data_IF_568359133704
#
_entry.id   IF_568359133704
#
_cell.length_a   1.000
_cell.length_b   1.000
_cell.length_c   1.000
_cell.angle_alpha   90.00
_cell.angle_beta   90.00
_cell.angle_gamma   90.00
#
_symmetry.space_group_name_H-M   'P 1'
#
loop_
_entity.id
_entity.type
_entity.pdbx_description
1 polymer ?
#
# COMPACT_ATOMS: atom_id res chain seq x y z
N UNK A 1 6.38 -13.77 -1.19
CA UNK A 1 7.82 -13.80 -1.36
C UNK A 1 7.65 -14.68 0.32
N UNK A 2 8.40 -15.63 -0.31
CA UNK A 2 8.90 -16.18 1.48
C UNK A 2 10.16 -15.74 1.67
N UNK A 3 11.05 -15.40 1.93
CA UNK A 3 12.44 -15.16 2.63
C UNK A 3 13.15 -16.37 3.52
N UNK A 4 12.37 -17.14 4.08
CA UNK A 4 12.96 -18.11 4.20
C UNK A 4 11.73 -19.56 4.39
N UNK A 5 12.28 -20.51 4.65
CA UNK A 5 11.43 -22.30 4.58
C UNK A 5 10.44 -22.03 5.80
N UNK A 6 10.57 -21.22 6.87
CA UNK A 6 9.89 -21.04 7.49
C UNK A 6 9.80 -19.36 8.53
N UNK A 7 8.55 -19.20 8.74
CA UNK A 7 7.75 -17.86 8.65
C UNK A 7 8.94 -17.18 10.17
N UNK A 8 9.22 -16.08 9.57
CA UNK A 8 10.01 -15.17 10.46
C UNK A 8 9.17 -14.98 11.90
N UNK A 9 7.74 -14.54 11.86
CA UNK A 9 7.05 -14.39 12.68
C UNK A 9 5.44 -15.69 12.90
N UNK A 10 5.92 -16.21 14.09
CA UNK A 10 4.28 -16.59 14.46
C UNK A 10 2.86 -16.17 13.86
N UNK A 11 2.79 -15.23 14.43
CA UNK A 11 1.91 -14.14 14.15
C UNK A 11 2.01 -12.44 13.20
N UNK A 12 0.98 -12.45 12.64
CA UNK A 12 1.39 -11.03 11.14
C UNK A 12 1.20 -9.77 12.20
N UNK A 13 0.87 -10.11 13.64
CA UNK A 13 1.06 -8.47 15.00
C UNK A 13 2.16 -8.39 15.51
N UNK A 14 3.27 -9.66 14.75
CA UNK A 14 4.69 -9.65 15.71
C UNK A 14 5.31 -8.63 14.33
N UNK A 15 5.01 -8.57 13.58
CA UNK A 15 5.63 -7.89 12.37
C UNK A 15 5.05 -6.65 12.25
N UNK A 16 6.23 -5.81 11.94
CA UNK A 16 6.32 -3.81 11.41
C UNK A 16 5.65 -3.72 10.03
N UNK A 17 5.21 -3.65 8.86
CA UNK A 17 5.34 -3.12 8.04
C UNK A 17 5.75 -1.53 7.51
N UNK A 18 6.71 -1.19 7.32
CA UNK A 18 7.07 0.02 6.86
C UNK A 18 8.20 0.09 5.61
N UNK A 19 8.19 1.09 5.39
CA UNK A 19 8.82 1.74 3.68
C UNK A 19 10.40 2.71 4.25
N UNK A 20 9.82 3.69 5.34
CA UNK A 20 11.29 4.42 6.01
C UNK A 20 10.94 4.71 7.24
N UNK A 21 11.69 4.88 8.20
CA UNK A 21 11.67 5.18 9.76
C UNK A 21 12.61 6.22 9.72
N UNK A 22 13.18 6.76 11.46
CA UNK A 22 13.98 7.86 11.12
C UNK A 22 15.65 7.64 10.91
N UNK A 23 15.83 6.35 10.64
CA UNK A 23 17.23 6.28 10.51
C UNK A 23 17.33 6.16 8.77
N UNK A 24 18.00 6.38 7.98
CA UNK A 24 18.72 5.89 6.97
C UNK A 24 18.19 7.14 5.94
N UNK A 25 17.61 7.14 4.36
CA UNK A 25 16.81 7.81 4.07
C UNK A 25 15.16 7.67 3.97
N UNK A 26 14.88 8.66 4.35
CA UNK A 26 13.36 8.99 3.98
C UNK A 26 12.65 8.20 2.55
N UNK A 27 11.15 8.04 2.70
CA UNK A 27 10.86 7.55 1.64
C UNK A 27 10.88 8.47 0.08
N UNK A 28 11.03 9.38 -0.40
CA UNK A 28 11.05 10.86 -1.23
C UNK A 28 12.42 10.67 -1.29
N UNK A 29 13.47 10.85 -0.85
CA UNK A 29 14.79 10.42 -0.93
C UNK A 29 15.21 8.83 -1.68
N UNK A 30 14.90 8.13 -0.48
CA UNK A 30 15.13 7.27 -1.75
C UNK A 30 14.75 6.61 -3.01
N UNK A 31 13.27 7.20 -3.25
CA UNK A 31 12.93 6.91 -4.42
C UNK A 31 13.67 7.88 -5.51
N UNK A 32 14.03 9.09 -5.05
CA UNK A 32 14.78 10.05 -5.95
C UNK A 32 16.29 9.53 -6.34
N UNK A 33 16.43 8.97 -5.45
CA UNK A 33 18.42 7.69 -5.24
C UNK A 33 18.27 6.51 -6.21
N UNK A 34 17.00 5.65 -6.31
CA UNK A 34 16.79 4.47 -6.48
C UNK A 34 16.47 5.18 -8.20
N UNK A 35 15.71 6.26 -8.73
CA UNK A 35 15.59 6.22 -9.93
C UNK A 35 15.55 7.34 -10.56
N UNK A 36 17.05 7.56 -11.21
CA UNK A 36 17.37 8.87 -11.85
C UNK A 36 16.58 9.72 -12.72
N UNK A 37 16.14 10.88 -12.66
CA UNK A 37 15.19 11.76 -13.64
C UNK A 37 13.98 11.30 -13.65
N UNK A 38 13.65 10.45 -12.35
CA UNK A 38 12.13 10.68 -11.15
C UNK A 38 11.77 12.10 -11.91
N UNK A 39 10.50 12.19 -12.43
CA UNK A 39 9.46 13.58 -12.48
C UNK A 39 8.68 13.40 -10.84
N UNK A 40 8.24 14.39 -10.55
CA UNK A 40 7.58 15.23 -9.51
C UNK A 40 6.56 13.70 -9.25
N UNK A 41 5.66 13.27 -10.55
CA UNK A 41 4.48 12.97 -10.72
C UNK A 41 4.64 11.40 -10.58
N UNK A 42 5.98 10.88 -11.08
CA UNK A 42 5.95 9.60 -11.45
C UNK A 42 6.36 9.20 -9.65
N UNK A 43 7.19 10.34 -8.79
CA UNK A 43 7.47 10.31 -7.82
C UNK A 43 6.20 9.81 -6.36
N UNK A 44 5.60 10.87 -6.70
CA UNK A 44 4.03 10.55 -6.31
C UNK A 44 3.38 9.41 -6.10
N UNK A 45 3.18 8.99 -7.27
CA UNK A 45 2.63 7.79 -7.77
C UNK A 45 3.37 6.24 -7.06
N UNK A 46 4.90 6.83 -6.68
CA UNK A 46 5.68 5.49 -6.49
C UNK A 46 5.30 5.44 -4.78
N UNK A 47 5.13 6.48 -4.27
CA UNK A 47 5.30 7.13 -2.77
C UNK A 47 3.43 6.70 -2.73
N UNK A 48 2.87 7.35 -3.06
CA UNK A 48 1.40 6.34 -2.62
C UNK A 48 1.03 4.74 -2.78
N UNK A 49 2.13 4.14 -3.44
CA UNK A 49 2.30 2.51 -4.22
C UNK A 49 2.91 2.29 -2.65
N UNK A 50 3.65 2.70 -2.47
CA UNK A 50 4.57 1.93 -1.36
C UNK A 50 3.92 2.34 -0.15
N UNK A 51 2.85 3.04 0.19
CA UNK A 51 2.04 3.28 1.60
C UNK A 51 1.22 2.57 0.87
N UNK A 52 0.10 2.33 -0.29
CA UNK A 52 -0.76 1.34 -0.30
C UNK A 52 -0.13 0.13 -0.02
N UNK A 53 1.00 -0.34 -0.46
CA UNK A 53 1.53 -1.67 0.20
C UNK A 53 1.89 -1.79 1.47
N UNK A 54 2.35 -0.98 2.81
CA UNK A 54 2.62 -1.13 3.73
C UNK A 54 0.99 -0.67 4.35
N UNK A 55 -0.71 -0.27 3.99
CA UNK A 55 -1.23 -0.14 4.74
C UNK A 55 -2.13 -1.06 4.36
N UNK A 56 -2.21 -1.74 3.59
CA UNK A 56 -2.80 -3.22 2.57
C UNK A 56 -1.74 -4.56 3.42
N UNK A 57 -0.98 -4.46 4.19
CA UNK A 57 -0.32 -5.65 4.60
C UNK A 57 -0.84 -5.27 5.81
N UNK A 58 -0.67 -6.89 6.56
CA UNK A 58 -0.85 -7.48 7.48
C UNK A 58 0.13 -7.18 8.39
N UNK A 59 0.27 -7.23 9.71
CA UNK A 59 0.52 -6.59 10.34
C UNK A 59 0.81 -5.65 11.15
N UNK A 60 1.77 -5.20 11.62
CA UNK A 60 1.70 -3.00 12.47
C UNK A 60 1.93 -2.54 11.21
N UNK A 61 1.13 -1.36 11.04
CA UNK A 61 1.70 -0.53 9.82
C UNK A 61 2.25 0.21 10.57
N UNK A 62 3.73 1.55 9.89
CA UNK A 62 4.39 2.04 10.84
C UNK A 62 4.68 3.13 9.56
N UNK A 63 4.51 4.13 9.77
CA UNK A 63 5.27 5.38 9.07
C UNK A 63 5.99 6.61 9.59
N UNK A 64 6.97 7.05 8.98
CA UNK A 64 7.54 8.24 9.49
C UNK A 64 6.95 9.85 8.78
N UNK A 65 6.80 10.06 10.19
CA UNK A 65 6.15 11.62 10.40
C UNK A 65 6.11 12.40 9.21
N UNK A 66 5.59 12.87 8.51
CA UNK A 66 5.85 13.57 6.77
C UNK A 66 5.77 13.23 5.76
N UNK A 67 5.40 11.57 6.00
CA UNK A 67 5.45 10.87 4.43
C UNK A 67 4.24 11.04 3.83
N UNK A 68 3.29 11.46 4.36
CA UNK A 68 1.86 12.06 4.08
C UNK A 68 1.99 13.38 3.42
N UNK A 69 3.12 14.10 3.68
CA UNK A 69 3.37 15.15 2.48
C UNK A 69 4.50 15.19 2.08
N UNK A 70 5.46 14.41 1.24
CA UNK A 70 6.13 14.13 0.61
C UNK A 70 7.57 14.91 1.80
N UNK A 71 7.92 14.46 2.70
CA UNK A 71 8.87 14.72 3.43
C UNK A 71 9.88 14.20 2.87
N UNK A 72 10.63 15.73 2.57
CA UNK A 72 12.30 15.45 1.81
C UNK A 72 13.83 16.15 2.96
N UNK A 73 14.56 15.37 3.05
CA UNK A 73 16.09 15.12 3.39
C UNK A 73 16.79 15.87 2.75
N UNK A 74 16.61 15.50 1.43
CA UNK A 74 17.52 16.44 0.44
C UNK A 74 18.80 15.22 0.44
N UNK A 75 18.29 13.95 0.45
CA UNK A 75 19.05 12.95 0.12
C UNK A 75 20.30 12.78 0.88
N UNK A 76 19.59 13.48 2.43
CA UNK A 76 20.29 13.14 3.16
C UNK A 76 20.55 11.88 4.21
N UNK A 77 21.61 10.58 3.98
CA UNK A 77 21.19 9.55 4.10
C UNK A 77 21.19 8.87 6.14
N UNK A 78 21.69 9.95 6.38
CA UNK A 78 21.91 9.89 7.83
C UNK A 78 21.74 11.49 8.57
N UNK A 79 20.17 11.54 9.19
CA UNK A 79 20.30 13.08 9.55
C UNK A 79 20.26 13.46 10.71
N UNK A 80 20.27 12.15 11.88
CA UNK A 80 20.49 12.88 13.08
C UNK A 80 21.54 13.46 13.87
N UNK A 81 22.28 14.48 13.13
CA UNK A 81 23.36 15.47 13.25
C UNK A 81 23.13 16.80 12.72
N UNK A 82 22.05 16.51 11.32
CA UNK A 82 21.86 17.39 10.60
C UNK A 82 20.69 18.66 11.34
N UNK A 83 21.04 19.91 10.95
CA UNK A 83 20.31 20.96 11.07
C UNK A 83 18.86 20.81 10.99
N UNK A 84 17.93 21.69 11.74
CA UNK A 84 16.46 21.79 10.68
C UNK A 84 16.34 22.46 10.05
N UNK A 85 17.64 22.56 9.01
CA UNK A 85 17.23 22.81 7.58
C UNK A 85 16.74 21.56 6.95
N UNK A 86 17.02 20.20 7.39
CA UNK A 86 16.97 18.93 7.21
C UNK A 86 15.76 18.35 7.32
N UNK A 87 16.11 18.89 9.12
CA UNK A 87 14.92 17.83 9.53
C UNK A 87 13.78 18.01 9.76
N UNK A 88 13.54 19.45 9.71
CA UNK A 88 12.35 20.36 9.85
C UNK A 88 11.33 19.39 9.38
N UNK A 89 9.62 19.27 9.59
CA UNK A 89 8.76 19.51 8.83
C UNK A 89 8.17 20.44 8.16
N UNK A 90 8.13 20.40 6.70
CA UNK A 90 7.57 21.70 5.94
C UNK A 90 6.10 21.19 5.38
N UNK A 91 5.64 22.29 6.81
CA UNK A 91 3.65 22.17 7.06
C UNK A 91 3.66 22.64 5.74
N UNK A 92 3.73 23.56 4.43
CA UNK A 92 3.40 23.98 3.80
C UNK A 92 3.37 23.40 2.59
N UNK A 93 3.61 22.25 3.12
CA UNK A 93 3.89 20.71 1.64
C UNK A 93 2.34 20.17 1.47
N UNK A 94 1.21 20.12 3.11
CA UNK A 94 0.05 19.95 2.95
C UNK A 94 -0.98 20.81 2.14
N UNK A 95 -0.66 22.03 1.93
CA UNK A 95 -1.14 22.66 0.93
C UNK A 95 -0.69 22.37 -0.75
N UNK A 96 0.63 21.79 -0.77
CA UNK A 96 1.61 22.24 -2.37
C UNK A 96 0.81 20.82 -2.70
N UNK A 97 0.44 19.79 -1.89
CA UNK A 97 0.52 18.34 -2.20
C UNK A 97 -0.86 17.54 -1.55
N UNK A 98 -2.04 18.24 -1.06
CA UNK A 98 -3.32 17.82 -0.90
C UNK A 98 -3.70 16.38 -0.89
N UNK A 99 -3.29 16.33 -2.42
CA UNK A 99 -3.76 14.73 -2.91
C UNK A 99 -3.28 13.98 -2.22
N UNK A 100 -1.84 13.85 -1.96
CA UNK A 100 -1.15 12.86 -1.38
C UNK A 100 -1.39 12.49 0.44
N UNK A 101 -1.50 14.17 1.33
CA UNK A 101 -2.53 13.51 1.92
C UNK A 101 -3.71 13.41 2.40
N UNK A 102 -4.61 13.59 1.26
CA UNK A 102 -5.99 12.82 1.18
C UNK A 102 -5.95 11.35 1.28
N UNK A 103 -4.60 10.88 -0.02
CA UNK A 103 -4.34 9.62 0.13
C UNK A 103 -4.14 8.95 1.00
N UNK A 104 -3.43 9.26 1.77
CA UNK A 104 -2.54 8.63 3.23
C UNK A 104 -4.24 8.45 4.29
N UNK A 105 -4.73 9.67 4.17
CA UNK A 105 -6.14 9.95 5.11
C UNK A 105 -7.04 8.89 4.59
N UNK A 106 -7.50 8.49 3.55
CA UNK A 106 -8.15 7.57 2.99
C UNK A 106 -7.71 6.58 3.27
N UNK A 107 -6.66 5.99 3.28
CA UNK A 107 -6.27 4.28 2.97
C UNK A 107 -5.93 4.07 4.43
N UNK A 108 -5.81 5.08 5.38
CA UNK A 108 -5.44 4.75 6.97
C UNK A 108 -7.04 4.64 7.19
N UNK A 109 -8.26 5.29 6.97
CA UNK A 109 -9.41 4.77 7.16
C UNK A 109 -10.34 3.48 6.18
N UNK A 110 -9.86 3.21 5.47
CA UNK A 110 -10.05 1.94 4.24
C UNK A 110 -9.28 1.10 5.59
N UNK A 111 -8.14 0.51 6.09
CA UNK A 111 -7.61 0.22 7.00
C UNK A 111 -8.64 0.06 8.12
N UNK A 112 -8.37 0.58 8.80
CA UNK A 112 -9.30 1.14 10.14
C UNK A 112 -10.92 0.43 10.03
N UNK A 113 -11.80 0.93 8.83
CA UNK A 113 -12.94 0.16 8.27
C UNK A 113 -13.10 -1.22 8.50
N UNK A 114 -12.11 -1.88 7.31
CA UNK A 114 -11.81 -3.22 7.21
C UNK A 114 -11.04 -3.86 8.14
N UNK A 115 -10.71 -3.60 8.88
CA UNK A 115 -9.83 -4.44 10.23
C UNK A 115 -8.87 -5.82 9.99
N UNK A 116 -10.46 -6.44 9.82
CA UNK A 116 -10.42 -7.62 10.09
C UNK A 116 -9.60 -8.32 8.36
N UNK A 117 -9.28 -8.20 7.86
CA UNK A 117 -8.38 -8.21 6.42
C UNK A 117 -7.17 -8.34 7.36
N UNK A 118 -6.62 -7.48 8.12
CA UNK A 118 -5.10 -7.32 8.40
C UNK A 118 -4.55 -8.23 10.09
N UNK A 119 -5.38 -8.30 10.35
CA UNK A 119 -5.65 -9.20 12.13
C UNK A 119 -5.54 -10.61 11.85
N UNK A 120 -4.86 -11.25 12.40
CA UNK A 120 -4.77 -12.72 12.87
C UNK A 120 -5.38 -12.82 14.20
N UNK A 121 -6.40 -13.54 13.72
CA UNK A 121 -7.88 -13.49 14.90
C UNK A 121 -7.06 -15.17 15.49
N UNK A 122 -7.10 -15.05 16.31
CA UNK A 122 -6.74 -16.84 16.68
C UNK A 122 -8.61 -17.35 16.97
N UNK A 123 -9.29 -16.93 17.41
CA UNK A 123 -10.60 -17.47 17.48
C UNK A 123 -10.88 -18.10 15.66
N UNK A 124 -10.82 -17.41 14.47
CA UNK A 124 -10.65 -17.96 13.41
C UNK A 124 -9.69 -19.41 13.24
N UNK A 125 -10.18 -20.48 13.70
CA UNK A 125 -9.68 -21.79 13.32
C UNK A 125 -8.98 -21.35 11.89
N UNK A 126 -7.54 -21.89 11.82
CA UNK A 126 -6.57 -22.48 10.78
C UNK A 126 -7.12 -23.19 9.43
N UNK A 127 -8.39 -23.95 9.79
CA UNK A 127 -9.17 -24.35 8.63
C UNK A 127 -10.05 -23.66 8.02
N UNK A 128 -10.27 -22.46 8.22
CA UNK A 128 -10.96 -21.71 7.61
C UNK A 128 -10.19 -20.35 6.21
N UNK A 129 -10.86 -20.76 5.73
CA UNK A 129 -9.93 -19.97 4.55
C UNK A 129 -10.81 -18.38 4.54
N UNK A 130 -11.75 -17.98 5.93
CA UNK A 130 -12.49 -16.50 6.07
C UNK A 130 -10.52 -15.77 6.43
N UNK A 131 -10.85 -14.64 5.86
CA UNK A 131 -9.17 -13.81 5.34
C UNK A 131 -8.28 -13.87 5.27
N UNK A 132 -8.05 -14.83 4.43
CA UNK A 132 -6.85 -15.79 3.96
C UNK A 132 -6.19 -15.11 2.90
N UNK A 133 -4.99 -14.80 3.30
CA UNK A 133 -4.03 -13.81 2.46
C UNK A 133 -3.71 -15.16 1.26
N UNK A 134 -4.21 -14.39 -0.34
CA UNK A 134 -3.20 -15.47 -1.31
C UNK A 134 -3.22 -14.54 -2.02
N UNK A 135 -1.78 -14.85 -2.87
CA UNK A 135 -0.88 -14.03 -3.68
C UNK A 135 -1.50 -14.62 -5.20
N UNK A 136 -2.04 -14.07 -5.99
CA UNK A 136 -2.43 -14.14 -7.50
C UNK A 136 -1.17 -13.96 -8.30
N UNK A 137 -1.30 -15.01 -9.68
CA UNK A 137 -0.23 -14.46 -10.64
C UNK A 137 0.17 -13.11 -10.67
N UNK A 138 1.46 -12.78 -10.88
CA UNK A 138 2.25 -11.55 -10.68
C UNK A 138 2.79 -11.58 -12.19
N UNK A 139 4.20 -10.72 -11.84
CA UNK A 139 5.47 -10.48 -12.19
C UNK A 139 6.43 -10.06 -12.22
N UNK A 140 7.75 -9.72 -12.79
CA UNK A 140 8.43 -8.43 -12.44
C UNK A 140 7.72 -7.32 -12.22
N UNK A 141 8.13 -6.61 -10.78
CA UNK A 141 7.79 -5.87 -10.53
C UNK A 141 6.14 -5.33 -10.14
N UNK A 142 5.54 -6.87 -10.37
CA UNK A 142 3.80 -6.78 -10.31
C UNK A 142 3.14 -8.01 -9.23
N UNK A 143 3.34 -6.87 -8.12
CA UNK A 143 2.30 -7.77 -7.14
C UNK A 143 0.57 -8.04 -7.15
N UNK A 144 0.07 -8.83 -6.75
CA UNK A 144 -0.74 -9.07 -6.61
C UNK A 144 -2.01 -10.31 -5.90
N UNK A 145 -2.47 -9.46 -5.03
CA UNK A 145 -2.59 -10.12 -3.32
C UNK A 145 -4.23 -10.33 -3.40
N UNK A 146 -5.22 -10.75 -2.83
CA UNK A 146 -6.34 -11.00 -2.39
C UNK A 146 -6.14 -11.54 -0.70
N UNK A 147 -7.55 -10.49 0.12
CA UNK A 147 -7.84 -11.39 1.11
C UNK A 147 -9.17 -12.03 0.67
N UNK A 148 -9.84 -13.02 1.38
CA UNK A 148 -10.56 -13.91 1.04
C UNK A 148 -11.74 -13.86 2.01
N UNK A 149 -12.54 -14.00 1.68
CA UNK A 149 -14.53 -14.36 2.24
C UNK A 149 -14.16 -13.64 3.77
N UNK A 150 -13.98 -12.24 3.35
CA UNK A 150 -13.79 -11.29 4.69
C UNK A 150 -15.38 -11.38 4.99
N UNK A 151 -16.75 -10.96 4.61
CA UNK A 151 -17.69 -11.53 5.05
C UNK A 151 -18.15 -12.66 6.07
N UNK A 152 -17.54 -13.77 5.87
CA UNK A 152 -17.20 -14.72 7.02
C UNK A 152 -16.43 -13.87 8.40
N UNK A 153 -15.51 -13.31 8.52
CA UNK A 153 -15.35 -12.45 9.93
C UNK A 153 -16.13 -11.57 9.75
N UNK A 154 -16.92 -11.21 9.20
CA UNK A 154 -18.13 -9.75 9.78
C UNK A 154 -18.09 -8.73 9.10
N UNK A 155 -16.88 -8.42 8.15
CA UNK A 155 -16.88 -7.75 6.84
C UNK A 155 -17.69 -7.41 5.88
N UNK A 156 -18.05 -6.10 4.95
CA UNK A 156 -19.16 -6.02 4.55
C UNK A 156 -18.80 -6.41 2.78
N UNK A 157 -17.15 -6.41 2.83
CA UNK A 157 -17.12 -6.98 1.56
C UNK A 157 -16.44 -8.67 1.61
N UNK A 158 -16.83 -9.27 0.65
CA UNK A 158 -16.17 -10.62 0.33
C UNK A 158 -14.98 -10.92 0.41
N UNK A 159 -14.67 -10.00 -0.62
CA UNK A 159 -12.96 -9.95 -1.18
C UNK A 159 -11.93 -8.95 -1.27
N UNK A 160 -11.05 -8.94 -0.81
CA UNK A 160 -9.83 -7.64 -1.20
C UNK A 160 -8.81 -7.93 -1.99
N UNK A 161 -8.95 -7.36 -3.49
CA UNK A 161 -7.66 -7.32 -3.82
C UNK A 161 -6.76 -6.33 -4.27
N UNK A 162 -5.48 -6.44 -3.97
CA UNK A 162 -4.78 -4.97 -3.90
C UNK A 162 -3.82 -5.87 -5.36
N UNK A 163 -3.45 -4.74 -6.50
CA UNK A 163 -2.33 -4.84 -6.88
C UNK A 163 -1.70 -3.87 -6.84
N UNK A 164 0.02 -3.74 -7.41
CA UNK A 164 0.85 -3.23 -7.33
C UNK A 164 1.51 -3.19 -8.30
N UNK A 165 1.54 -2.49 -9.36
CA UNK A 165 2.30 -1.95 -10.78
C UNK A 165 3.61 -1.28 -11.06
N UNK A 166 4.80 -1.85 -9.98
CA UNK A 166 5.79 -0.83 -10.09
C UNK A 166 6.90 -0.81 -11.21
N UNK A 167 6.11 -1.43 -12.40
CA UNK A 167 6.58 -1.13 -13.69
C UNK A 167 6.73 -0.11 -14.56
N UNK A 168 7.33 0.45 -15.02
CA UNK A 168 6.67 2.16 -16.48
C UNK A 168 6.11 1.70 -17.22
N UNK A 169 5.71 0.63 -17.34
CA UNK A 169 4.57 0.16 -18.43
C UNK A 169 3.14 -0.38 -17.38
N UNK A 170 1.89 -0.38 -18.59
CA UNK A 170 0.85 -1.20 -18.00
C UNK A 170 0.94 -2.38 -18.33
N UNK A 171 0.38 -2.78 -17.05
CA UNK A 171 0.15 -4.72 -17.13
C UNK A 171 -1.42 -4.95 -16.88
N UNK A 172 -1.41 -5.95 -17.81
CA UNK A 172 -2.72 -7.08 -17.58
C UNK A 172 -2.66 -7.81 -16.45
N UNK A 173 -3.97 -8.17 -15.85
CA UNK A 173 -3.88 -8.43 -14.39
C UNK A 173 -4.80 -9.68 -14.63
N UNK A 174 -5.00 -11.15 -14.82
CA UNK A 174 -6.11 -11.91 -14.95
C UNK A 174 -6.49 -12.31 -13.23
N UNK A 175 -7.55 -12.05 -13.06
CA UNK A 175 -8.74 -11.94 -11.87
C UNK A 175 -9.84 -13.61 -12.23
N UNK A 176 -10.39 -13.91 -11.19
CA UNK A 176 -11.56 -14.44 -11.15
C UNK A 176 -12.39 -13.83 -11.74
N UNK A 177 -13.18 -14.39 -12.64
CA UNK A 177 -14.38 -13.17 -12.95
C UNK A 177 -15.46 -12.76 -12.15
N UNK A 178 -15.24 -11.51 -11.52
CA UNK A 178 -16.87 -11.10 -10.72
C UNK A 178 -17.17 -9.73 -11.03
N UNK A 179 -17.53 -9.15 -10.30
CA UNK A 179 -18.19 -7.42 -10.05
C UNK A 179 -17.70 -6.98 -9.23
N UNK A 180 -16.01 -6.04 -9.54
CA UNK A 180 -15.53 -5.56 -9.00
C UNK A 180 -15.96 -4.14 -8.62
N UNK A 181 -15.96 -3.71 -7.26
CA UNK A 181 -15.73 -2.01 -7.19
C UNK A 181 -14.23 -1.68 -7.01
N UNK A 182 -14.03 -0.60 -7.66
CA UNK A 182 -12.61 0.20 -7.37
C UNK A 182 -12.72 1.19 -6.33
N UNK A 183 -11.93 0.92 -5.26
CA UNK A 183 -12.05 1.93 -4.08
C UNK A 183 -10.81 2.61 -4.31
N UNK A 184 -9.50 2.12 -4.77
CA UNK A 184 -8.13 2.90 -4.85
C UNK A 184 -7.69 2.89 -6.47
N UNK A 185 -7.34 3.51 -7.12
CA UNK A 185 -6.54 3.76 -8.72
C UNK A 185 -5.47 3.80 -8.40
N UNK A 186 -5.01 4.28 -7.36
CA UNK A 186 -3.39 4.97 -8.13
C UNK A 186 -3.47 6.58 -7.40
N UNK A 187 -4.64 7.33 -7.56
CA UNK A 187 -4.46 8.68 -7.09
C UNK A 187 -5.31 9.09 -6.49
N UNK A 188 -6.11 8.42 -5.88
CA UNK A 188 -7.31 8.44 -5.00
C UNK A 188 -8.07 7.43 -4.16
N UNK A 189 -8.44 7.20 -2.95
CA UNK A 189 -8.82 6.31 -2.56
C UNK A 189 -10.35 6.41 -1.46
N UNK A 190 -11.72 5.77 -2.17
CA UNK A 190 -12.36 6.18 -1.77
C UNK A 190 -13.79 4.58 -1.66
N UNK A 191 -13.64 4.79 -0.29
CA UNK A 191 -14.17 3.03 0.36
C UNK A 191 -15.44 3.19 -0.43
N UNK A 192 -16.70 4.29 -0.86
CA UNK A 192 -17.64 4.02 -1.46
C UNK A 192 -17.91 3.41 -3.08
N UNK A 193 -16.50 3.48 -2.96
CA UNK A 193 -16.12 3.00 -4.86
C UNK A 193 -16.06 4.23 -5.78
N UNK A 194 -15.36 4.34 -6.82
CA UNK A 194 -14.78 5.03 -7.66
C UNK A 194 -15.44 4.96 -8.88
N UNK A 195 -15.80 3.31 -9.06
CA UNK A 195 -16.63 2.65 -9.83
C UNK A 195 -16.59 1.51 -10.12
N UNK A 196 -17.21 0.83 -11.10
CA UNK A 196 -17.13 -0.59 -11.03
C UNK A 196 -17.69 -1.12 -12.36
N UNK A 197 -16.62 -2.78 -12.25
CA UNK A 197 -16.72 -2.98 -13.89
C UNK A 197 -16.98 -4.97 -13.08
N UNK A 198 -17.50 -4.97 -14.64
CA UNK A 198 -17.67 -6.80 -14.42
C UNK A 198 -16.63 -7.57 -15.14
N UNK A 199 -15.61 -8.32 -14.79
CA UNK A 199 -14.33 -8.37 -15.43
C UNK A 199 -13.87 -9.54 -14.86
N UNK A 200 -12.91 -10.63 -15.68
CA UNK A 200 -12.31 -11.74 -15.33
C UNK A 200 -10.48 -10.92 -15.39
N UNK A 201 -10.34 -9.46 -16.14
CA UNK A 201 -9.14 -9.06 -16.20
C UNK A 201 -9.45 -7.26 -15.90
N UNK A 202 -7.84 -6.94 -15.47
CA UNK A 202 -7.77 -5.09 -15.15
C UNK A 202 -6.64 -5.02 -15.83
N UNK A 203 -6.70 -3.72 -16.21
CA UNK A 203 -5.21 -3.12 -17.02
C UNK A 203 -4.85 -2.09 -15.34
N UNK A 204 -3.75 -2.58 -15.18
CA UNK A 204 -2.85 -1.51 -13.86
C UNK A 204 -1.94 -0.83 -14.69
N UNK A 205 -2.17 0.96 -14.41
CA UNK A 205 -1.39 1.43 -15.06
C UNK A 205 -0.15 1.75 -14.49
N UNK A 206 1.21 1.81 -15.35
CA UNK A 206 2.24 1.94 -14.84
C UNK A 206 2.59 3.03 -13.30
N UNK A 207 3.41 2.09 -12.96
CA UNK A 207 3.92 3.39 -11.07
C UNK A 207 2.46 3.02 -9.91
N UNK A 208 1.50 2.05 -10.22
CA UNK A 208 0.11 2.53 -9.71
C UNK A 208 -0.16 1.38 -8.97
N UNK A 209 -1.06 1.93 -8.01
CA UNK A 209 -1.74 0.38 -6.97
C UNK A 209 -2.99 1.15 -7.29
N UNK A 210 -3.99 -0.31 -7.09
CA UNK A 210 -5.42 -0.83 -7.08
C UNK A 210 -5.76 -1.44 -5.95
N UNK A 211 -7.09 -0.68 -5.29
CA UNK A 211 -7.60 -1.53 -4.35
C UNK A 211 -8.95 -1.29 -5.00
N UNK A 212 -9.60 -3.18 -4.77
CA UNK A 212 -11.18 -3.44 -5.44
C UNK A 212 -11.17 -4.24 -4.40
N UNK A 213 -12.74 -4.33 -4.53
CA UNK A 213 -13.10 -5.83 -3.86
C UNK A 213 -14.53 -6.23 -4.51
N UNK A 214 -15.01 -7.36 -4.19
CA UNK A 214 -16.48 -8.02 -4.46
C UNK A 214 -17.59 -8.10 -3.90
#
# INVERSE_FOLDING_TARGET
>A
MNYSKEPFANNPNQMIAYVSCHDDMCLVDRLKASIPGLTEKDLIKLDLMAQTAVFTSRGIPFMLSGEEMLRDKKGVHNSFESPDSINHLDWNNLQRYPQVFNYYKNLIALRKNHHLAYISDPRFNRTSTAGALEFLPGGDCLVVYRYKNLNELGDKWNNMIVILNGNNEKRTVKLPKSTYTIVGDGDVINENGIYTLTTDEIVAPPRTAIIMHD
#
